data_IF_019374742861
#
_entry.id   IF_019374742861
#
_cell.length_a   1.000
_cell.length_b   1.000
_cell.length_c   1.000
_cell.angle_alpha   90.00
_cell.angle_beta   90.00
_cell.angle_gamma   90.00
#
_symmetry.space_group_name_H-M   'P 1'
#
loop_
_entity.id
_entity.type
_entity.pdbx_description
1 polymer ?
#
# COMPACT_ATOMS: atom_id res chain seq x y z
N UNK A 1 -13.74 -9.04 27.25
CA UNK A 1 -15.28 -8.51 27.02
C UNK A 1 -16.03 -7.73 28.19
N UNK A 2 -17.30 -6.95 28.08
CA UNK A 2 -18.24 -6.48 29.18
C UNK A 2 -19.39 -7.00 29.21
N UNK A 3 -20.01 -7.60 29.72
CA UNK A 3 -21.25 -8.04 29.42
C UNK A 3 -21.71 -8.54 27.99
N UNK A 4 -21.05 -9.09 27.16
CA UNK A 4 -20.76 -9.64 25.86
C UNK A 4 -21.38 -7.79 25.01
N UNK A 5 -21.43 -6.58 25.18
CA UNK A 5 -21.91 -5.62 24.53
C UNK A 5 -20.27 -5.13 24.52
N UNK A 6 -19.58 -5.03 25.04
CA UNK A 6 -18.21 -4.00 24.42
C UNK A 6 -16.76 -4.81 24.45
N UNK A 7 -16.28 -5.36 24.11
CA UNK A 7 -14.97 -5.84 23.59
C UNK A 7 -13.93 -5.26 23.26
N UNK A 8 -12.57 -4.84 24.31
CA UNK A 8 -11.94 -4.45 24.06
C UNK A 8 -10.16 -5.10 23.74
N UNK A 9 -9.53 -4.87 22.72
CA UNK A 9 -8.01 -5.39 22.92
C UNK A 9 -7.30 -4.42 22.63
N UNK A 10 -5.52 -5.21 23.03
CA UNK A 10 -4.55 -4.38 22.95
C UNK A 10 -3.29 -5.32 22.68
N UNK A 11 -2.43 -4.92 21.59
CA UNK A 11 -1.42 -6.16 20.91
C UNK A 11 -0.38 -4.77 20.85
N UNK A 12 0.81 -5.98 21.15
CA UNK A 12 2.46 -5.08 21.49
C UNK A 12 3.00 -6.30 20.08
N UNK A 13 3.68 -6.29 19.53
CA UNK A 13 5.12 -7.31 19.31
C UNK A 13 6.28 -6.54 18.40
N UNK A 14 7.45 -7.38 18.69
CA UNK A 14 8.48 -6.82 18.50
C UNK A 14 9.06 -7.82 17.51
N UNK A 15 9.26 -7.00 16.39
CA UNK A 15 10.12 -8.32 15.41
C UNK A 15 11.83 -7.38 15.32
N UNK A 16 12.41 -8.65 14.50
CA UNK A 16 13.70 -7.94 13.98
C UNK A 16 13.96 -8.53 12.55
N UNK A 17 14.74 -7.74 11.97
CA UNK A 17 15.37 -8.15 10.65
C UNK A 17 16.69 -7.90 10.55
N UNK A 18 17.50 -9.06 10.58
CA UNK A 18 19.16 -8.68 9.77
C UNK A 18 19.20 -7.87 8.43
N UNK A 19 17.87 -7.17 7.21
CA UNK A 19 18.57 -6.90 6.58
C UNK A 19 18.96 -5.25 6.89
N UNK A 20 18.48 -5.00 8.25
CA UNK A 20 18.89 -3.06 8.82
C UNK A 20 20.34 -3.36 9.32
N UNK A 21 20.80 -2.48 9.52
CA UNK A 21 21.99 -2.02 10.41
C UNK A 21 21.52 -2.48 12.26
N UNK A 22 22.77 -2.73 12.54
CA UNK A 22 22.65 -2.88 14.02
C UNK A 22 22.06 -2.48 14.90
N UNK A 23 21.32 -0.93 14.70
CA UNK A 23 20.91 -0.24 15.65
C UNK A 23 19.01 -0.16 15.12
N UNK A 24 19.10 -0.49 13.97
CA UNK A 24 17.84 -0.66 13.87
C UNK A 24 17.04 -1.85 13.31
N UNK A 25 17.45 -2.73 13.42
CA UNK A 25 16.87 -4.14 13.35
C UNK A 25 15.73 -4.62 14.03
N UNK A 26 15.65 -4.01 15.30
CA UNK A 26 14.02 -3.91 15.69
C UNK A 26 13.11 -3.59 15.53
N UNK A 27 12.12 -3.27 14.90
CA UNK A 27 11.06 -2.54 15.46
C UNK A 27 9.71 -3.04 16.39
N UNK A 28 8.79 -2.23 17.21
CA UNK A 28 7.84 -2.09 17.88
C UNK A 28 6.73 -1.47 17.45
N UNK A 29 5.64 -2.89 17.34
CA UNK A 29 4.66 -2.16 16.36
C UNK A 29 2.83 -2.49 17.65
N UNK A 30 2.31 -1.89 17.56
CA UNK A 30 0.94 -2.35 18.56
C UNK A 30 -0.08 -1.88 17.64
N UNK A 31 -1.55 -2.85 18.62
CA UNK A 31 -3.12 -2.01 18.04
C UNK A 31 -3.92 -2.24 19.11
N UNK A 32 -4.66 -1.19 19.06
CA UNK A 32 -5.98 -1.47 19.47
C UNK A 32 -7.03 -1.47 19.19
N UNK A 33 -7.90 -2.72 19.45
CA UNK A 33 -9.42 -2.67 18.70
C UNK A 33 -10.16 -2.33 19.56
N UNK A 34 -11.50 -1.69 19.41
CA UNK A 34 -12.66 -1.70 20.20
C UNK A 34 -13.60 -2.25 19.43
N UNK A 35 -14.31 -3.12 20.14
CA UNK A 35 -16.08 -3.70 19.24
C UNK A 35 -17.43 -3.64 20.23
N UNK A 36 -18.36 -2.55 19.72
CA UNK A 36 -19.71 -2.40 20.44
C UNK A 36 -20.48 -3.43 20.01
N UNK A 37 -20.93 -4.71 20.43
CA UNK A 37 -22.10 -5.07 20.37
C UNK A 37 -23.87 -4.31 20.57
N UNK A 38 -24.18 -3.69 19.44
CA UNK A 38 -25.22 -2.70 19.55
C UNK A 38 -26.38 -3.74 19.66
N UNK A 39 -26.53 -4.89 19.45
CA UNK A 39 -27.91 -5.36 19.27
C UNK A 39 -28.35 -6.14 21.00
N UNK A 40 -26.80 -5.91 21.72
CA UNK A 40 -27.17 -6.40 23.13
C UNK A 40 -27.18 -5.73 24.09
N UNK A 41 -27.36 -4.30 23.59
CA UNK A 41 -27.68 -3.27 24.43
C UNK A 41 -29.27 -3.44 24.84
N UNK A 42 -29.69 -2.84 26.13
CA UNK A 42 -31.66 -2.64 26.26
C UNK A 42 -31.90 -1.91 25.47
N UNK A 43 -31.72 -0.71 25.12
CA UNK A 43 -32.28 0.48 24.51
C UNK A 43 -32.45 -0.29 22.77
N UNK A 44 -31.79 -1.37 22.22
CA UNK A 44 -31.97 -2.24 20.78
C UNK A 44 -32.95 -3.62 21.02
N UNK A 45 -33.80 -3.73 22.50
CA UNK A 45 -34.68 -5.34 22.63
C UNK A 45 -35.87 -4.95 22.04
N UNK A 46 -36.54 -4.01 21.17
CA UNK A 46 -37.37 -3.81 20.26
C UNK A 46 -36.89 -4.27 18.67
N UNK A 47 -35.82 -4.10 18.71
CA UNK A 47 -35.29 -4.43 17.32
C UNK A 47 -35.18 -5.97 17.38
N UNK A 48 -34.86 -7.08 18.14
CA UNK A 48 -34.32 -8.10 18.34
C UNK A 48 -35.27 -9.13 17.21
N UNK A 49 -36.35 -9.09 16.93
CA UNK A 49 -36.95 -9.83 15.99
C UNK A 49 -36.25 -9.71 14.33
N UNK A 50 -36.04 -8.66 14.10
CA UNK A 50 -35.42 -8.37 12.17
C UNK A 50 -34.03 -7.83 12.51
N UNK A 51 -33.40 -7.34 14.03
CA UNK A 51 -32.02 -7.13 13.89
C UNK A 51 -31.25 -8.33 14.58
N UNK A 52 -30.49 -9.06 13.84
CA UNK A 52 -29.94 -10.46 14.00
C UNK A 52 -28.67 -10.43 14.74
N UNK A 53 -27.82 -9.04 14.08
CA UNK A 53 -26.76 -8.57 13.97
C UNK A 53 -26.58 -7.22 14.07
N UNK A 54 -25.49 -6.27 15.34
CA UNK A 54 -25.33 -4.98 15.09
C UNK A 54 -23.97 -4.72 15.88
N UNK A 55 -23.23 -4.46 14.98
CA UNK A 55 -21.67 -4.55 15.60
C UNK A 55 -20.81 -3.00 15.27
N UNK A 56 -20.26 -2.47 16.17
CA UNK A 56 -19.41 -1.10 15.21
C UNK A 56 -17.71 -2.09 15.76
N UNK A 57 -16.97 -1.95 15.16
CA UNK A 57 -15.35 -2.32 15.68
C UNK A 57 -14.70 -1.46 15.06
N UNK A 58 -13.97 -0.85 15.89
CA UNK A 58 -12.59 0.06 15.51
C UNK A 58 -11.49 -0.59 16.09
N UNK A 59 -10.19 -0.47 15.10
CA UNK A 59 -9.19 -0.61 15.46
C UNK A 59 -8.30 0.53 14.96
N UNK A 60 -7.31 0.49 15.54
CA UNK A 60 -6.03 1.61 15.19
C UNK A 60 -4.43 0.88 15.71
N UNK A 61 -3.62 0.53 14.69
CA UNK A 61 -2.64 0.12 14.74
C UNK A 61 -1.29 0.46 13.90
N UNK A 62 -0.07 0.12 14.22
CA UNK A 62 0.60 0.08 13.61
C UNK A 62 1.79 -1.12 12.92
N UNK A 63 2.36 -1.67 11.45
CA UNK A 63 2.87 -2.19 11.32
C UNK A 63 4.16 -2.12 10.59
N UNK A 64 5.29 -2.86 10.16
CA UNK A 64 6.22 -2.95 9.62
C UNK A 64 6.65 -3.46 8.89
N UNK A 65 7.27 -3.39 7.82
CA UNK A 65 7.77 -4.07 6.74
C UNK A 65 9.49 -3.56 6.30
N UNK A 66 9.99 -5.03 6.30
CA UNK A 66 11.40 -4.76 6.20
C UNK A 66 11.52 -5.40 4.41
N UNK A 67 10.95 -5.21 3.76
CA UNK A 67 11.07 -6.23 2.29
C UNK A 67 11.70 -5.41 1.79
N UNK A 68 13.61 -5.56 1.53
CA UNK A 68 14.50 -4.91 0.99
C UNK A 68 15.51 -6.44 -0.04
N UNK A 69 16.54 -6.31 -0.53
CA UNK A 69 17.35 -7.44 -0.81
C UNK A 69 18.30 -7.05 0.80
N UNK A 70 19.14 -8.36 0.64
CA UNK A 70 19.57 -8.46 1.88
C UNK A 70 20.58 -7.24 1.76
N UNK A 71 21.64 -7.34 2.48
CA UNK A 71 23.31 -6.55 2.94
C UNK A 71 22.86 -5.26 2.45
N UNK A 72 21.64 -4.70 2.05
CA UNK A 72 21.30 -3.16 1.51
C UNK A 72 22.19 -1.84 2.72
N UNK A 73 22.07 -2.41 3.97
CA UNK A 73 22.66 -1.40 4.94
C UNK A 73 24.31 -1.51 4.99
N UNK A 74 24.84 -2.56 3.94
CA UNK A 74 26.30 -2.06 4.20
C UNK A 74 27.24 -1.94 3.18
N UNK A 75 28.24 -1.03 3.16
CA UNK A 75 29.09 -0.83 1.61
C UNK A 75 30.03 -2.39 1.51
N UNK A 76 29.32 -2.01 0.08
CA UNK A 76 30.02 -3.62 -0.41
C UNK A 76 31.15 -2.84 -1.41
N UNK A 77 32.06 -3.92 -1.66
CA UNK A 77 33.23 -3.86 -2.74
C UNK A 77 33.01 -5.30 -3.44
N UNK A 78 33.11 -5.54 -4.43
CA UNK A 78 33.38 -6.31 -5.64
C UNK A 78 34.48 -6.63 -7.00
N UNK A 79 34.97 -7.55 -7.18
CA UNK A 79 35.70 -8.07 -8.16
C UNK A 79 35.33 -7.78 -9.68
N UNK A 80 35.88 -7.52 -10.47
CA UNK A 80 35.72 -7.45 -12.34
C UNK A 80 36.03 -6.12 -12.69
N UNK A 81 36.71 -5.46 -11.98
CA UNK A 81 37.19 -4.00 -12.15
C UNK A 81 38.82 -4.16 -13.07
N UNK A 82 38.64 -4.71 -14.02
CA UNK A 82 40.63 -4.68 -14.58
C UNK A 82 41.10 -3.44 -15.00
N UNK A 83 42.10 -3.52 -14.56
CA UNK A 83 42.72 -2.18 -14.74
C UNK A 83 44.57 -2.65 -15.04
N UNK A 84 44.15 -2.33 -16.74
CA UNK A 84 45.15 -2.28 -17.48
C UNK A 84 45.93 -4.53 -17.33
N UNK A 85 44.74 -5.11 -17.37
CA UNK A 85 45.00 -7.07 -17.14
C UNK A 85 45.08 -7.03 -15.71
N UNK A 86 45.17 -6.31 -14.61
CA UNK A 86 45.46 -6.96 -13.50
C UNK A 86 44.08 -7.09 -12.73
N UNK A 87 44.10 -7.65 -12.00
CA UNK A 87 42.26 -8.08 -11.16
C UNK A 87 42.26 -7.09 -10.38
N UNK A 88 41.16 -5.87 -10.51
CA UNK A 88 40.84 -5.19 -9.29
C UNK A 88 39.52 -5.31 -8.76
N UNK A 89 39.39 -4.64 -7.76
CA UNK A 89 38.30 -4.73 -6.74
C UNK A 89 37.82 -3.15 -6.83
N UNK A 90 35.95 -3.00 -6.92
CA UNK A 90 35.20 -1.52 -6.92
C UNK A 90 34.33 -2.30 -5.71
N UNK A 91 33.59 -0.46 -5.36
CA UNK A 91 33.14 -0.52 -4.85
C UNK A 91 31.54 -0.63 -5.39
N UNK A 92 31.03 -1.63 -4.90
CA UNK A 92 29.48 -1.71 -6.24
C UNK A 92 28.25 -1.61 -5.18
N UNK A 93 28.21 -0.94 -3.66
CA UNK A 93 26.88 -0.55 -3.46
C UNK A 93 27.55 0.23 -2.17
N UNK A 94 26.98 1.71 -2.01
CA UNK A 94 26.61 2.07 -0.66
C UNK A 94 26.06 1.41 0.16
N UNK A 95 26.32 1.82 0.91
CA UNK A 95 26.11 0.84 2.46
C UNK A 95 25.16 2.20 2.93
N UNK A 96 23.90 1.83 3.37
CA UNK A 96 23.18 2.81 5.03
C UNK A 96 22.63 2.34 6.06
N UNK A 97 23.81 2.86 6.93
CA UNK A 97 23.54 1.92 8.08
C UNK A 97 22.26 2.93 8.95
N UNK A 98 21.72 3.68 8.29
CA UNK A 98 20.49 4.39 8.74
C UNK A 98 19.03 3.32 8.31
N UNK A 99 19.28 2.28 7.26
CA UNK A 99 18.20 1.97 7.17
C UNK A 99 17.11 1.26 8.32
N UNK A 100 16.33 1.59 8.11
CA UNK A 100 15.18 0.99 9.28
C UNK A 100 13.98 0.54 8.67
N UNK A 101 12.58 -0.13 9.61
CA UNK A 101 11.41 0.03 9.12
C UNK A 101 10.47 1.08 8.05
N UNK A 102 9.85 0.13 7.64
CA UNK A 102 9.00 0.84 6.83
C UNK A 102 7.64 0.87 7.86
N UNK A 103 7.13 1.96 7.71
CA UNK A 103 5.81 2.29 8.94
C UNK A 103 4.67 2.45 8.46
N UNK A 104 3.66 2.02 8.94
CA UNK A 104 1.97 1.83 8.19
C UNK A 104 0.97 1.68 9.64
N UNK A 105 0.38 2.83 9.89
CA UNK A 105 -0.62 2.65 10.84
C UNK A 105 -1.68 2.76 9.93
N UNK A 106 -2.33 1.69 10.21
CA UNK A 106 -4.07 1.50 9.86
C UNK A 106 -5.02 1.58 11.01
N UNK A 107 -6.14 2.04 10.35
CA UNK A 107 -7.30 2.64 11.25
C UNK A 107 -7.94 2.27 10.44
N UNK A 108 -9.12 1.47 11.30
CA UNK A 108 -10.36 0.61 10.33
C UNK A 108 -11.84 0.78 10.99
N UNK A 109 -12.40 1.38 10.87
CA UNK A 109 -14.27 1.61 11.43
C UNK A 109 -14.88 0.32 10.58
N UNK A 110 -15.62 -0.52 10.84
CA UNK A 110 -16.44 -1.85 10.44
C UNK A 110 -17.56 -1.84 11.02
N UNK A 111 -18.87 -1.74 10.19
CA UNK A 111 -20.10 -1.80 10.51
C UNK A 111 -20.41 -3.27 10.21
N UNK A 112 -21.24 -3.93 10.98
CA UNK A 112 -21.76 -5.43 10.73
C UNK A 112 -23.21 -5.59 11.31
N UNK A 113 -24.06 -5.85 10.09
CA UNK A 113 -25.66 -5.42 10.84
C UNK A 113 -26.18 -6.91 9.81
N UNK A 114 -26.95 -7.88 10.71
CA UNK A 114 -27.36 -8.70 10.34
C UNK A 114 -28.88 -8.32 10.13
N UNK A 115 -29.83 -8.88 9.26
CA UNK A 115 -31.31 -9.08 9.19
C UNK A 115 -32.13 -9.91 9.39
N UNK A 116 -33.38 -9.73 9.85
CA UNK A 116 -34.39 -11.54 9.26
C UNK A 116 -33.72 -12.72 9.61
N UNK A 117 -32.07 -12.49 10.25
CA UNK A 117 -30.97 -14.52 9.52
C UNK A 117 -31.16 -14.63 8.32
N UNK A 118 -31.39 -13.40 7.13
CA UNK A 118 -31.55 -13.19 5.86
C UNK A 118 -30.45 -12.59 4.55
N UNK A 119 -30.09 -11.53 5.44
CA UNK A 119 -29.10 -10.11 4.82
C UNK A 119 -28.25 -10.19 5.95
N UNK A 120 -26.99 -9.78 5.13
CA UNK A 120 -26.06 -9.98 6.20
C UNK A 120 -25.04 -8.38 5.22
N UNK A 121 -24.75 -7.29 6.23
CA UNK A 121 -24.05 -6.22 5.26
C UNK A 121 -22.62 -6.06 6.71
N UNK A 122 -21.98 -6.09 5.83
CA UNK A 122 -20.37 -5.95 6.21
C UNK A 122 -19.98 -4.37 5.31
N UNK A 123 -19.74 -3.47 6.11
CA UNK A 123 -19.20 -2.06 5.60
C UNK A 123 -17.96 -1.82 6.65
N UNK A 124 -16.61 -1.38 5.66
CA UNK A 124 -15.73 -1.14 6.16
C UNK A 124 -14.85 -0.24 5.85
N UNK A 125 -14.92 1.14 6.47
CA UNK A 125 -13.78 2.32 5.75
C UNK A 125 -12.55 1.73 6.44
N UNK A 126 -10.94 2.40 5.58
CA UNK A 126 -9.87 1.75 6.49
C UNK A 126 -9.27 3.71 5.59
N UNK A 127 -7.78 3.53 6.74
CA UNK A 127 -7.13 4.64 6.18
C UNK A 127 -5.48 4.21 6.38
N UNK A 128 -5.11 3.69 5.76
CA UNK A 128 -3.89 3.11 5.59
C UNK A 128 -2.40 4.55 5.76
N UNK A 129 -1.85 4.46 6.14
CA UNK A 129 -0.90 5.87 6.12
C UNK A 129 0.76 5.31 6.20
N UNK A 130 1.52 4.93 5.44
CA UNK A 130 2.81 4.45 5.39
C UNK A 130 3.68 5.33 5.31
N UNK A 131 4.58 5.69 6.04
CA UNK A 131 5.59 6.46 6.15
C UNK A 131 7.09 5.48 6.03
N UNK A 132 8.58 6.55 6.47
CA UNK A 132 9.71 6.05 5.85
C UNK A 132 9.99 4.73 5.04
N UNK A 133 9.20 4.55 3.90
CA UNK A 133 8.67 4.17 2.60
C UNK A 133 10.41 3.57 2.15
N UNK A 134 10.67 2.54 2.04
CA UNK A 134 11.90 2.02 1.61
C UNK A 134 11.88 1.33 0.01
N UNK A 135 12.60 2.32 -0.18
CA UNK A 135 13.15 3.03 -1.42
C UNK A 135 14.17 2.84 -2.10
N UNK A 136 14.64 2.38 -3.39
CA UNK A 136 15.90 2.31 -4.49
C UNK A 136 15.96 4.29 -4.75
N UNK A 137 16.34 4.66 -4.34
CA UNK A 137 17.03 6.33 -4.63
C UNK A 137 18.22 6.20 -5.83
N UNK A 138 18.10 7.28 -7.05
CA UNK A 138 19.01 6.96 -7.41
C UNK A 138 19.77 8.39 -7.10
N UNK A 139 21.64 8.34 -7.10
CA UNK A 139 22.35 9.09 -6.64
C UNK A 139 22.52 9.61 -7.69
N UNK A 140 23.35 11.22 -7.24
CA UNK A 140 24.01 11.93 -8.26
C UNK A 140 25.50 11.24 -8.62
N UNK A 141 25.73 11.13 -9.79
CA UNK A 141 26.82 10.34 -10.09
C UNK A 141 28.24 10.83 -9.04
N UNK A 142 28.33 12.37 -9.64
CA UNK A 142 29.42 12.95 -8.82
C UNK A 142 28.98 12.92 -7.52
N UNK A 143 28.98 12.35 -6.74
CA UNK A 143 28.62 12.42 -4.71
C UNK A 143 28.46 10.78 -4.49
N UNK A 144 28.50 9.58 -5.68
CA UNK A 144 28.21 8.31 -5.21
C UNK A 144 29.85 7.78 -5.66
N UNK A 145 30.44 8.11 -6.28
CA UNK A 145 31.60 7.13 -6.09
C UNK A 145 31.45 6.40 -7.91
N UNK A 146 30.54 6.26 -8.06
CA UNK A 146 29.76 5.54 -9.35
C UNK A 146 28.72 4.80 -9.11
N UNK A 147 27.87 4.97 -8.12
CA UNK A 147 27.47 4.05 -7.57
C UNK A 147 25.68 4.91 -8.35
N UNK A 148 24.68 4.15 -9.07
CA UNK A 148 23.54 4.22 -9.58
C UNK A 148 22.58 4.59 -8.40
N UNK A 149 22.04 4.10 -7.44
CA UNK A 149 21.17 3.87 -6.51
C UNK A 149 21.70 3.53 -4.88
N UNK A 150 20.64 3.63 -4.35
CA UNK A 150 21.04 3.41 -2.63
C UNK A 150 19.41 2.98 -2.05
N UNK A 151 18.83 2.19 -1.65
CA UNK A 151 17.96 2.15 -0.25
C UNK A 151 17.85 3.09 0.85
N UNK A 152 17.02 3.52 0.51
CA UNK A 152 16.79 4.62 1.68
C UNK A 152 15.21 4.77 2.41
N UNK A 153 14.60 5.57 3.26
CA UNK A 153 13.92 5.59 4.02
C UNK A 153 13.09 6.55 3.54
N UNK A 154 12.51 6.71 2.19
CA UNK A 154 12.50 8.15 2.48
C UNK A 154 10.77 7.90 1.41
N UNK A 155 9.93 9.20 1.73
CA UNK A 155 8.58 9.52 0.73
C UNK A 155 8.05 8.74 2.10
N UNK A 156 6.33 8.81 1.67
CA UNK A 156 4.96 9.00 2.50
C UNK A 156 3.97 8.23 1.32
N UNK A 157 3.14 7.70 1.61
CA UNK A 157 1.59 7.42 0.80
C UNK A 157 0.43 6.96 1.69
N UNK A 158 -0.90 7.27 1.91
CA UNK A 158 -1.81 6.94 2.25
C UNK A 158 -2.78 6.63 1.13
N UNK A 159 -3.05 5.44 1.74
CA UNK A 159 -3.78 4.50 0.68
C UNK A 159 -5.75 4.20 1.79
N UNK A 160 -7.03 4.96 1.20
CA UNK A 160 -8.19 4.78 1.90
C UNK A 160 -8.78 4.37 1.18
N UNK A 161 -10.12 3.35 1.68
CA UNK A 161 -11.34 2.96 1.12
C UNK A 161 -12.35 2.31 1.83
N UNK A 162 -13.70 2.01 0.86
CA UNK A 162 -14.59 1.65 1.88
C UNK A 162 -14.76 0.35 1.01
N UNK A 163 -15.18 -1.13 1.97
CA UNK A 163 -15.27 -1.90 0.95
C UNK A 163 -16.80 -2.57 1.95
N UNK A 164 -17.47 -2.77 0.87
CA UNK A 164 -18.84 -3.10 1.24
C UNK A 164 -19.18 -4.85 0.90
N UNK A 165 -19.30 -5.81 1.80
CA UNK A 165 -20.01 -6.99 1.44
C UNK A 165 -21.06 -7.40 1.82
N UNK A 166 -22.20 -8.10 0.66
CA UNK A 166 -23.51 -8.46 0.78
C UNK A 166 -24.24 -10.12 0.95
N UNK A 167 -24.02 -10.25 1.74
CA UNK A 167 -24.64 -11.82 2.22
C UNK A 167 -26.56 -11.95 1.78
N UNK A 168 -26.72 -12.30 0.87
CA UNK A 168 -28.80 -12.34 1.26
C UNK A 168 -29.15 -13.57 0.42
N UNK A 169 -30.17 -14.00 1.76
CA UNK A 169 -31.42 -15.14 1.15
C UNK A 169 -32.27 -14.38 0.44
N UNK A 170 -32.36 -14.42 -0.59
CA UNK A 170 -33.55 -13.43 -1.92
C UNK A 170 -34.70 -14.44 -1.59
N UNK A 171 -34.66 -15.79 -1.48
CA UNK A 171 -35.74 -16.71 -1.39
C UNK A 171 -35.76 -18.08 -1.11
N UNK A 172 -36.34 -18.70 0.28
CA UNK A 172 -36.29 -19.77 0.89
C UNK A 172 -37.50 -20.26 0.41
N UNK A 173 -37.76 -21.53 0.17
CA UNK A 173 -39.06 -22.37 0.14
C UNK A 173 -38.24 -24.42 0.25
N UNK A 174 -39.17 -24.62 0.34
CA UNK A 174 -38.84 -26.37 1.10
C UNK A 174 -37.71 -26.32 0.38
N UNK A 175 -37.49 -26.74 -1.23
CA UNK A 175 -36.40 -27.36 -1.71
C UNK A 175 -35.77 -26.41 -2.69
N UNK A 176 -35.92 -25.14 -2.43
CA UNK A 176 -35.20 -24.27 -3.29
C UNK A 176 -34.71 -22.95 -2.61
N UNK A 177 -33.46 -22.74 -2.87
CA UNK A 177 -32.87 -21.64 -2.05
C UNK A 177 -32.04 -20.93 -3.05
N UNK A 178 -32.52 -19.40 -2.79
CA UNK A 178 -32.20 -18.17 -4.23
C UNK A 178 -30.91 -17.45 -2.99
N UNK A 179 -29.58 -17.47 -2.77
CA UNK A 179 -29.16 -16.74 -2.28
C UNK A 179 -27.84 -15.54 -3.30
N UNK A 180 -28.02 -14.43 -2.71
CA UNK A 180 -26.74 -13.55 -3.73
C UNK A 180 -25.67 -12.85 -2.75
N UNK A 181 -24.49 -13.09 -3.34
CA UNK A 181 -23.59 -12.98 -2.62
C UNK A 181 -22.63 -11.60 -3.25
N UNK A 182 -22.36 -10.18 -2.76
CA UNK A 182 -21.87 -8.95 -3.54
C UNK A 182 -20.58 -8.43 -3.04
N UNK A 183 -19.93 -8.04 -3.56
CA UNK A 183 -18.84 -7.39 -2.81
C UNK A 183 -18.45 -6.07 -3.76
N UNK A 184 -18.42 -5.27 -3.02
CA UNK A 184 -17.83 -3.44 -3.86
C UNK A 184 -16.47 -3.36 -2.83
N UNK A 185 -15.53 -3.05 -3.58
CA UNK A 185 -14.64 -2.11 -2.71
C UNK A 185 -13.82 -0.80 -4.02
N UNK A 186 -13.80 0.25 -2.99
CA UNK A 186 -13.24 1.70 -3.72
C UNK A 186 -11.93 2.08 -2.97
N UNK A 187 -10.74 1.80 -3.70
CA UNK A 187 -9.75 2.45 -3.05
C UNK A 187 -9.03 3.58 -3.35
N UNK A 188 -9.14 4.67 -2.73
CA UNK A 188 -7.63 5.69 -3.16
C UNK A 188 -6.61 5.16 -2.65
N UNK A 189 -5.81 5.59 -3.96
CA UNK A 189 -4.23 5.91 -3.05
C UNK A 189 -3.87 7.00 -3.55
N UNK A 190 -2.80 7.52 -2.84
CA UNK A 190 -2.09 8.79 -3.33
C UNK A 190 -0.49 8.73 -2.79
N UNK A 191 1.13 9.24 -3.10
CA UNK A 191 1.61 9.33 -2.75
C UNK A 191 1.99 10.79 -2.17
N UNK A 192 2.18 10.71 -1.13
CA UNK A 192 2.03 12.77 -0.32
C UNK A 192 3.55 12.64 0.08
N UNK A 193 4.36 12.19 -0.11
CA UNK A 193 6.19 12.52 -0.27
C UNK A 193 6.90 11.88 -1.59
N UNK A 194 7.97 11.96 -1.44
CA UNK A 194 8.95 11.47 -2.34
C UNK A 194 10.45 12.06 -1.63
N UNK A 195 11.47 11.40 -1.84
CA UNK A 195 13.16 11.21 -1.67
C UNK A 195 13.82 13.07 -2.02
N UNK A 196 14.49 13.47 -0.89
CA UNK A 196 14.60 14.76 -0.95
C UNK A 196 13.60 16.02 -1.53
N UNK A 197 12.37 15.76 -1.06
CA UNK A 197 11.31 16.57 -1.77
C UNK A 197 11.18 16.96 -2.58
N UNK A 198 11.67 15.91 -3.87
CA UNK A 198 11.07 16.09 -5.48
C UNK A 198 9.52 15.74 -5.50
N UNK A 199 9.10 16.09 -6.73
CA UNK A 199 7.32 16.37 -6.89
C UNK A 199 6.91 14.84 -7.97
N UNK A 200 8.35 14.60 -8.61
CA UNK A 200 8.05 13.14 -9.15
C UNK A 200 9.31 12.79 -9.49
N UNK A 201 9.37 11.49 -9.73
CA UNK A 201 10.00 10.45 -10.38
C UNK A 201 9.49 9.62 -11.70
N UNK A 202 10.42 9.28 -12.55
CA UNK A 202 10.21 8.30 -13.01
C UNK A 202 11.20 7.33 -13.07
N UNK A 203 10.61 6.08 -13.63
CA UNK A 203 10.96 4.53 -13.16
C UNK A 203 11.63 4.23 -14.17
N UNK A 204 12.66 4.45 -14.71
CA UNK A 204 13.59 4.12 -15.72
C UNK A 204 13.05 3.01 -16.99
N UNK A 205 12.64 1.76 -16.16
CA UNK A 205 12.45 0.75 -17.00
C UNK A 205 10.76 0.40 -17.20
N UNK A 206 10.33 0.73 -15.94
CA UNK A 206 8.92 1.05 -16.37
C UNK A 206 7.97 1.99 -16.29
N UNK A 207 7.02 1.84 -17.82
CA UNK A 207 6.07 2.92 -18.24
C UNK A 207 5.15 3.46 -17.18
N UNK A 208 5.81 3.49 -15.48
CA UNK A 208 4.97 4.25 -14.67
C UNK A 208 6.08 5.48 -14.15
N UNK A 209 5.06 6.58 -13.19
CA UNK A 209 5.86 7.69 -12.62
C UNK A 209 5.42 8.05 -11.53
N UNK A 210 6.14 8.09 -10.25
CA UNK A 210 5.46 8.75 -9.12
C UNK A 210 5.56 10.10 -8.71
N UNK A 211 4.58 10.68 -8.86
CA UNK A 211 4.35 12.22 -8.70
C UNK A 211 3.45 12.59 -7.05
N UNK A 212 3.86 13.27 -6.82
CA UNK A 212 3.18 13.53 -5.29
C UNK A 212 1.99 14.16 -6.06
N UNK A 213 1.11 13.42 -4.85
CA UNK A 213 -0.08 14.21 -5.43
C UNK A 213 -1.32 13.03 -5.70
N UNK A 214 -0.64 11.95 -6.72
CA UNK A 214 -1.19 10.81 -7.52
C UNK A 214 -0.94 9.34 -6.83
N UNK A 215 -1.32 8.50 -7.65
CA UNK A 215 -1.37 6.88 -7.06
C UNK A 215 -0.12 6.64 -7.11
N UNK A 216 0.34 5.33 -6.76
CA UNK A 216 1.34 4.94 -6.86
C UNK A 216 0.89 3.58 -7.98
N UNK A 217 1.83 3.90 -9.11
CA UNK A 217 1.60 2.62 -10.40
C UNK A 217 0.91 3.14 -11.28
N UNK A 218 0.41 4.74 -11.56
CA UNK A 218 -0.05 5.40 -12.50
C UNK A 218 0.75 5.37 -13.53
N UNK A 219 0.14 4.99 -14.91
CA UNK A 219 0.94 4.98 -15.92
C UNK A 219 1.25 6.04 -16.77
N UNK A 220 2.36 6.13 -16.89
CA UNK A 220 2.84 7.43 -17.74
C UNK A 220 3.60 7.11 -19.46
N UNK A 221 2.58 7.17 -19.86
CA UNK A 221 2.42 6.29 -21.26
C UNK A 221 2.42 7.73 -22.32
N UNK A 222 2.92 7.19 -23.88
CA UNK A 222 2.72 8.21 -24.58
C UNK A 222 0.82 7.80 -25.36
N UNK A 223 0.20 8.76 -25.04
CA UNK A 223 -1.37 8.42 -25.97
C UNK A 223 -1.24 8.51 -27.30
N UNK A 224 -1.93 7.53 -27.68
CA UNK A 224 -2.36 7.17 -29.01
C UNK A 224 -3.51 7.95 -29.57
N UNK A 225 -3.04 8.28 -30.88
CA UNK A 225 -3.50 9.18 -31.69
C UNK A 225 -4.46 8.59 -32.64
N UNK A 226 -3.83 7.42 -33.33
CA UNK A 226 -4.55 6.50 -34.53
C UNK A 226 -3.20 6.32 -35.21
N UNK A 227 -3.40 6.12 -36.43
CA UNK A 227 -2.50 5.73 -37.53
C UNK A 227 -2.47 6.63 -38.45
N UNK A 228 -1.68 7.47 -39.36
CA UNK A 228 -1.64 8.49 -40.29
C UNK A 228 -2.51 7.29 -41.88
N UNK A 229 -3.44 7.90 -42.28
CA UNK A 229 -3.84 7.47 -43.48
C UNK A 229 -2.92 7.45 -44.75
N UNK A 230 -2.05 8.44 -44.56
CA UNK A 230 -1.15 8.57 -46.20
C UNK A 230 -0.42 7.67 -46.21
N UNK A 231 0.31 7.00 -44.80
CA UNK A 231 1.73 6.27 -45.04
C UNK A 231 1.74 5.03 -43.82
N UNK A 232 0.44 5.20 -43.19
CA UNK A 232 0.82 3.94 -42.15
C UNK A 232 1.42 4.30 -40.52
N UNK A 233 2.11 5.52 -40.31
CA UNK A 233 2.65 5.81 -39.41
C UNK A 233 1.59 5.74 -38.06
N UNK A 234 2.32 5.42 -37.20
CA UNK A 234 1.21 5.44 -35.58
C UNK A 234 1.11 6.81 -35.21
N UNK A 235 0.24 7.41 -34.93
CA UNK A 235 0.50 8.80 -34.33
C UNK A 235 -0.39 8.74 -33.11
N UNK A 236 0.37 10.33 -32.39
CA UNK A 236 0.35 10.11 -30.49
C UNK A 236 0.20 11.28 -30.71
N UNK A 237 -0.10 12.08 -29.15
CA UNK A 237 -0.28 13.15 -28.91
C UNK A 237 0.71 14.10 -28.29
N UNK A 238 1.20 14.35 -28.20
CA UNK A 238 2.52 15.58 -27.59
C UNK A 238 1.95 16.37 -26.52
N UNK A 239 2.95 16.86 -25.64
CA UNK A 239 2.40 17.28 -24.22
C UNK A 239 1.50 18.53 -24.29
N UNK A 240 1.52 19.05 -25.68
CA UNK A 240 0.53 20.16 -26.01
C UNK A 240 -1.03 19.64 -26.13
N UNK A 241 -1.17 18.55 -26.77
CA UNK A 241 -2.18 18.03 -27.40
C UNK A 241 -2.65 17.58 -28.77
N UNK A 242 -1.18 18.10 -29.66
CA UNK A 242 -0.93 18.24 -30.86
C UNK A 242 -0.41 16.06 -31.56
N UNK A 243 -1.12 16.38 -32.59
CA UNK A 243 -0.76 15.39 -33.55
C UNK A 243 0.09 15.11 -33.78
N UNK A 244 1.27 13.90 -33.65
CA UNK A 244 3.12 13.89 -34.07
C UNK A 244 3.04 12.76 -34.03
N UNK A 245 4.06 12.00 -34.97
CA UNK A 245 4.67 11.01 -35.07
C UNK A 245 5.80 10.56 -34.60
N UNK A 246 6.32 11.20 -33.71
CA UNK A 246 7.45 11.23 -33.41
C UNK A 246 7.41 10.97 -31.83
N UNK A 247 7.76 9.76 -31.16
CA UNK A 247 7.81 8.99 -29.47
C UNK A 247 8.92 10.34 -29.04
N UNK A 248 8.31 10.49 -27.85
CA UNK A 248 9.23 12.05 -26.96
C UNK A 248 9.18 11.01 -25.26
#
# INVERSE_FOLDING_TARGET
NYADRYYAEVSVRTDGSSRFGKNNRWGVFGAVGFMWNLRNENFMSGTRDWLTMGQVAFSSGTSGNSEIPNYEHLALIGGGSDYIGDAGVAPIQPGNEDLTWENTWTTNLALHFGFWNRLNLDLEFYNKKTTDMLMSVPLAYSQSNGYGYRWDNVGAMVNRGVELNLNAVVLQIKDFTWSLNANVSYNFNKITELYNGVKEYERGETSTKLVVGHPIGEFYVNRYAGVNPANGDALWYDRNGNITNELR
#
